data_IF_981730578819
#
_entry.id   IF_981730578819
#
_cell.length_a   1.000
_cell.length_b   1.000
_cell.length_c   1.000
_cell.angle_alpha   90.00
_cell.angle_beta   90.00
_cell.angle_gamma   90.00
#
_symmetry.space_group_name_H-M   'P 1'
#
loop_
_entity.id
_entity.type
_entity.pdbx_description
1 polymer ?
#
# COMPACT_ATOMS: atom_id res chain seq x y z
N UNK A 1 76.45 10.73 -28.24
CA UNK A 1 75.52 10.78 -28.05
C UNK A 1 74.30 9.93 -27.74
N UNK A 2 74.12 9.14 -26.28
CA UNK A 2 73.52 8.13 -26.44
C UNK A 2 73.24 8.33 -24.58
N UNK A 3 71.20 8.51 -24.97
CA UNK A 3 70.98 8.73 -24.01
C UNK A 3 71.19 7.41 -22.96
N UNK A 4 70.66 8.04 -21.20
CA UNK A 4 70.10 7.19 -20.73
C UNK A 4 69.16 8.17 -19.63
N UNK A 5 67.93 7.16 -19.32
CA UNK A 5 67.13 7.43 -18.66
C UNK A 5 67.28 6.90 -17.28
N UNK A 6 66.45 7.23 -16.14
CA UNK A 6 66.73 7.30 -15.62
C UNK A 6 64.97 7.49 -14.72
N UNK A 7 64.75 6.37 -13.63
CA UNK A 7 63.21 5.81 -13.30
C UNK A 7 62.95 7.01 -12.36
N UNK A 8 61.63 7.38 -12.74
CA UNK A 8 60.95 8.17 -11.41
C UNK A 8 59.66 7.23 -10.99
N UNK A 9 59.52 6.41 -10.18
CA UNK A 9 59.09 5.75 -9.39
C UNK A 9 57.52 6.48 -8.87
N UNK A 10 56.32 5.52 -9.57
CA UNK A 10 54.84 6.26 -8.94
C UNK A 10 54.47 5.80 -7.92
N UNK A 11 54.52 6.27 -6.54
CA UNK A 11 54.09 5.56 -5.43
C UNK A 11 52.58 5.56 -5.56
N UNK A 12 52.16 4.29 -5.57
CA UNK A 12 50.60 3.93 -5.95
C UNK A 12 49.91 3.86 -4.21
N UNK A 13 49.28 5.04 -4.06
CA UNK A 13 48.62 5.03 -2.84
C UNK A 13 47.25 4.50 -2.53
N UNK A 14 47.30 3.00 -1.93
CA UNK A 14 46.39 2.03 -1.47
C UNK A 14 45.59 2.50 -0.38
N UNK A 15 44.49 3.73 -0.67
CA UNK A 15 43.62 3.82 -0.66
C UNK A 15 42.52 2.96 0.53
N UNK A 16 42.65 2.31 1.79
CA UNK A 16 41.95 1.14 2.58
C UNK A 16 40.43 2.11 2.29
N UNK A 17 39.97 1.44 1.98
CA UNK A 17 38.13 1.26 1.95
C UNK A 17 37.97 0.39 3.20
N UNK A 18 37.67 1.22 4.20
CA UNK A 18 37.20 0.83 5.37
C UNK A 18 35.63 0.99 4.99
N UNK A 19 35.55 -0.18 4.88
CA UNK A 19 33.95 -0.34 4.90
C UNK A 19 33.16 -0.09 6.68
N UNK A 20 32.99 1.13 6.66
CA UNK A 20 31.81 1.38 7.96
C UNK A 20 30.69 0.70 7.62
N UNK A 21 30.23 -0.83 8.15
CA UNK A 21 29.26 -1.69 8.02
C UNK A 21 28.35 -0.12 8.48
N UNK A 22 27.59 1.03 8.23
CA UNK A 22 26.24 2.02 8.45
C UNK A 22 25.59 0.76 9.62
N UNK A 23 25.11 1.27 10.14
CA UNK A 23 23.51 0.80 10.86
C UNK A 23 22.87 1.77 10.35
N UNK A 24 22.15 1.28 8.93
CA UNK A 24 21.10 2.18 8.56
C UNK A 24 19.91 2.05 9.13
N UNK A 25 20.20 3.08 10.61
CA UNK A 25 18.81 3.51 11.60
C UNK A 25 18.50 4.32 10.62
N UNK A 26 17.33 3.99 9.57
CA UNK A 26 16.45 4.61 8.78
C UNK A 26 16.10 5.90 9.51
N UNK A 27 16.57 7.18 8.98
CA UNK A 27 16.38 8.27 9.57
C UNK A 27 15.37 8.95 9.69
N UNK A 28 14.60 9.22 10.34
CA UNK A 28 13.03 10.05 10.08
C UNK A 28 13.43 11.47 9.83
N UNK A 29 13.00 11.10 8.38
CA UNK A 29 13.25 12.69 7.37
C UNK A 29 11.94 13.67 7.93
N UNK A 30 11.89 14.79 8.63
CA UNK A 30 10.79 15.44 8.75
C UNK A 30 10.24 16.23 7.32
N UNK A 31 10.98 15.91 6.78
CA UNK A 31 10.72 16.98 5.17
C UNK A 31 10.80 15.95 4.42
N UNK A 32 10.33 14.50 4.59
CA UNK A 32 9.61 13.80 3.50
C UNK A 32 8.82 14.30 2.91
N UNK A 33 8.04 14.62 1.19
CA UNK A 33 7.22 14.78 0.47
C UNK A 33 5.71 14.07 0.30
N UNK A 34 6.04 12.77 1.09
CA UNK A 34 4.99 11.76 1.54
C UNK A 34 4.52 11.95 2.95
N UNK A 35 3.87 13.04 3.78
CA UNK A 35 3.29 13.41 4.85
C UNK A 35 2.10 13.11 4.32
N UNK A 36 0.92 12.39 4.31
CA UNK A 36 -0.30 13.00 5.28
C UNK A 36 -0.78 13.47 6.49
N UNK A 37 0.17 13.60 7.43
CA UNK A 37 0.12 14.06 8.68
C UNK A 37 -1.02 13.98 9.04
N UNK A 38 -1.84 14.75 9.84
CA UNK A 38 -2.81 13.81 10.62
C UNK A 38 -4.85 14.11 9.45
N UNK A 39 -4.16 14.13 8.25
CA UNK A 39 -5.57 14.40 7.49
C UNK A 39 -5.47 13.03 6.77
N UNK A 40 -6.00 12.09 7.54
CA UNK A 40 -6.32 10.66 7.46
C UNK A 40 -7.50 10.47 7.81
N UNK A 41 -8.32 9.37 7.18
CA UNK A 41 -10.08 8.69 8.12
C UNK A 41 -9.35 7.27 8.59
N UNK A 42 -9.37 6.91 9.50
CA UNK A 42 -9.82 5.79 9.66
C UNK A 42 -10.87 5.17 9.25
N UNK A 43 -11.24 3.81 8.56
CA UNK A 43 -12.21 3.67 7.85
C UNK A 43 -12.75 2.32 8.79
N UNK A 44 -11.54 1.37 9.13
CA UNK A 44 -11.83 0.09 9.97
C UNK A 44 -10.75 -0.31 10.87
N UNK A 45 -10.59 -0.67 12.17
CA UNK A 45 -9.14 -1.04 12.77
C UNK A 45 -9.32 -2.73 13.04
N UNK A 46 -8.56 -3.19 13.12
CA UNK A 46 -8.06 -4.31 13.00
C UNK A 46 -7.40 -5.55 14.15
N UNK A 47 -7.32 -6.67 14.86
CA UNK A 47 -6.11 -7.24 15.34
C UNK A 47 -5.71 -8.38 14.99
N UNK A 48 -5.18 -9.17 14.50
CA UNK A 48 -4.70 -10.06 13.49
C UNK A 48 -3.44 -10.87 13.90
N UNK A 49 -3.24 -11.24 14.56
CA UNK A 49 -2.22 -12.40 15.28
C UNK A 49 -1.75 -11.74 16.31
N UNK A 50 -2.58 -10.56 17.01
CA UNK A 50 -1.89 -10.18 18.30
C UNK A 50 -1.36 -8.47 17.56
N UNK A 51 -1.58 -8.39 16.66
CA UNK A 51 -0.97 -7.12 15.82
C UNK A 51 -2.17 -6.22 15.97
N UNK A 52 -2.24 -4.91 16.25
CA UNK A 52 -2.94 -3.72 15.81
C UNK A 52 -2.71 -3.30 14.34
N UNK A 53 -3.77 -2.89 13.32
CA UNK A 53 -3.67 -2.72 12.17
C UNK A 53 -5.15 -1.71 11.72
N UNK A 54 -5.27 -0.88 10.81
CA UNK A 54 -6.21 -0.48 10.33
C UNK A 54 -5.76 0.21 8.49
N UNK A 55 -7.10 0.15 8.65
CA UNK A 55 -7.66 0.89 7.03
C UNK A 55 -7.96 2.17 7.01
N UNK A 56 -6.46 3.38 6.25
CA UNK A 56 -6.71 4.35 6.21
C UNK A 56 -7.60 4.91 4.78
N UNK A 57 -7.79 5.86 4.68
CA UNK A 57 -8.28 6.91 3.30
C UNK A 57 -7.91 8.03 3.43
N UNK A 58 -7.02 8.89 2.86
CA UNK A 58 -6.71 10.22 2.39
C UNK A 58 -7.10 10.72 0.86
N UNK A 59 -6.83 11.74 1.26
CA UNK A 59 -6.36 12.70 -0.37
C UNK A 59 -4.86 12.74 -0.07
N UNK A 60 -4.09 12.35 -1.40
CA UNK A 60 -2.94 13.00 -1.34
C UNK A 60 -2.84 14.13 -1.98
N UNK A 61 -2.71 15.36 -0.91
CA UNK A 61 -2.52 16.80 -1.32
C UNK A 61 -0.70 17.05 -1.60
N UNK A 62 -0.21 16.35 -1.58
CA UNK A 62 1.17 17.23 -1.80
C UNK A 62 1.97 16.19 -3.31
N UNK A 63 0.63 14.93 -3.76
CA UNK A 63 0.81 14.81 -5.13
C UNK A 63 -0.27 15.58 -6.13
N UNK A 64 -1.14 14.78 -6.76
CA UNK A 64 -2.15 14.80 -7.68
C UNK A 64 -3.23 14.84 -7.34
N UNK A 65 -3.47 15.17 -5.58
CA UNK A 65 -5.15 15.00 -5.28
C UNK A 65 -5.70 13.71 -5.78
N UNK A 66 -5.28 12.63 -5.71
CA UNK A 66 -5.68 11.72 -5.82
C UNK A 66 -6.21 10.83 -4.45
N UNK A 67 -7.37 10.25 -4.62
CA UNK A 67 -7.96 9.45 -3.49
C UNK A 67 -6.78 8.37 -2.85
N UNK A 68 -6.55 8.24 -2.10
CA UNK A 68 -6.00 7.26 -1.41
C UNK A 68 -6.16 6.09 -0.16
N UNK A 69 -5.53 5.02 0.02
CA UNK A 69 -6.36 3.88 0.73
C UNK A 69 -5.06 3.19 1.21
N UNK A 70 -4.97 2.90 2.54
CA UNK A 70 -3.42 1.80 2.59
C UNK A 70 -4.09 1.49 4.27
N UNK A 71 -3.32 0.34 4.44
CA UNK A 71 -2.94 -0.14 5.33
C UNK A 71 -1.92 -0.01 6.21
N UNK A 72 -2.47 0.47 7.93
CA UNK A 72 -1.68 1.29 8.58
C UNK A 72 -1.63 0.35 10.12
N UNK A 73 -0.30 0.87 10.94
CA UNK A 73 -0.38 0.57 12.22
C UNK A 73 -1.66 1.57 12.75
N UNK A 74 -2.24 1.54 14.38
CA UNK A 74 -3.13 2.45 14.59
C UNK A 74 -2.53 3.88 14.86
N UNK A 75 -1.50 4.11 14.60
CA UNK A 75 -1.21 5.76 14.32
C UNK A 75 -0.83 6.36 13.02
N UNK A 76 -1.22 5.96 11.87
CA UNK A 76 -2.00 6.09 10.84
C UNK A 76 -0.86 6.16 9.69
N UNK A 77 -0.67 6.55 8.68
CA UNK A 77 -0.16 6.08 7.01
C UNK A 77 1.67 6.78 7.31
N UNK A 78 1.72 8.11 8.25
CA UNK A 78 3.30 8.57 8.25
C UNK A 78 3.74 7.85 8.93
N UNK A 79 3.34 6.97 10.39
CA UNK A 79 4.36 6.46 10.58
C UNK A 79 4.62 4.79 10.81
N UNK A 80 3.28 4.23 9.12
CA UNK A 80 3.75 3.36 8.92
C UNK A 80 4.35 2.66 7.66
N UNK A 81 5.18 4.18 7.38
CA UNK A 81 5.92 3.90 5.50
C UNK A 81 7.49 3.23 6.28
N UNK A 82 7.64 2.65 7.16
CA UNK A 82 8.63 2.02 7.99
C UNK A 82 8.04 0.65 7.90
N UNK A 83 7.00 -0.12 7.77
CA UNK A 83 6.79 -1.34 8.53
C UNK A 83 6.60 -2.30 7.26
N UNK A 84 6.96 -3.14 7.63
CA UNK A 84 6.88 -4.32 6.30
C UNK A 84 5.57 -5.00 5.62
N UNK A 85 4.65 -4.76 6.12
CA UNK A 85 3.38 -5.33 5.61
C UNK A 85 2.51 -4.04 5.54
N UNK A 86 2.79 -2.64 5.39
CA UNK A 86 2.20 -1.39 5.30
C UNK A 86 2.25 -1.35 3.83
N UNK A 87 1.23 -0.51 3.33
CA UNK A 87 1.05 -0.51 1.99
C UNK A 87 -0.14 0.07 1.50
N UNK A 88 -0.17 1.02 0.30
CA UNK A 88 -1.08 1.63 0.13
C UNK A 88 -1.30 1.46 -1.30
N UNK A 89 -1.87 2.08 -1.53
CA UNK A 89 -3.05 2.39 -3.51
C UNK A 89 -3.69 3.98 -3.62
N UNK A 90 -3.41 4.16 -4.51
CA UNK A 90 -4.08 5.95 -4.69
C UNK A 90 -4.14 5.29 -6.58
N UNK A 91 -4.90 6.46 -7.04
CA UNK A 91 -5.47 7.04 -8.01
C UNK A 91 -6.52 5.76 -8.57
N UNK A 92 -6.99 5.21 -7.89
CA UNK A 92 -7.94 4.01 -8.31
C UNK A 92 -9.41 4.32 -9.41
N UNK A 93 -8.51 3.86 -10.71
CA UNK A 93 -9.01 4.40 -12.04
C UNK A 93 -9.95 3.08 -12.63
N UNK A 94 -9.44 2.25 -12.48
CA UNK A 94 -9.75 0.86 -13.16
C UNK A 94 -8.99 0.76 -14.48
N UNK A 95 -7.87 0.92 -14.35
CA UNK A 95 -6.95 0.63 -14.96
C UNK A 95 -6.14 -0.81 -15.06
N UNK A 96 -5.24 -1.34 -16.15
CA UNK A 96 -4.47 -2.51 -15.81
C UNK A 96 -3.64 -1.41 -14.77
N UNK A 97 -2.73 -0.36 -14.96
CA UNK A 97 -1.78 0.65 -14.23
C UNK A 97 -2.02 1.32 -13.14
N UNK A 98 -3.68 1.66 -12.68
CA UNK A 98 -3.90 2.32 -11.37
C UNK A 98 -4.43 1.25 -10.61
N UNK A 99 -5.34 0.14 -11.23
CA UNK A 99 -5.52 -0.99 -10.56
C UNK A 99 -6.92 -0.61 -9.23
N UNK A 100 -7.68 -1.53 -9.78
CA UNK A 100 -9.17 -1.44 -9.25
C UNK A 100 -9.09 -1.77 -7.64
N UNK A 101 -8.02 -1.91 -6.74
CA UNK A 101 -7.96 -2.00 -5.56
C UNK A 101 -6.51 -2.16 -5.62
N UNK A 102 -6.30 -2.13 -3.96
CA UNK A 102 -4.94 -2.06 -3.17
C UNK A 102 -4.94 -3.60 -2.50
N UNK A 103 -3.78 -3.89 -1.99
CA UNK A 103 -4.11 -5.12 -1.34
C UNK A 103 -2.05 -5.60 -1.18
N UNK A 104 -1.99 -6.68 -0.37
CA UNK A 104 -0.24 -6.76 -0.07
C UNK A 104 -0.07 -7.71 1.46
N UNK A 105 0.84 -7.59 1.68
CA UNK A 105 0.78 -8.32 3.27
C UNK A 105 0.36 -8.11 4.27
N UNK A 106 -0.61 -8.72 4.87
CA UNK A 106 -1.44 -8.31 5.73
C UNK A 106 -0.59 -8.31 7.36
N UNK A 107 -0.96 -7.76 8.54
CA UNK A 107 -0.36 -7.52 9.75
C UNK A 107 -1.07 -9.08 10.37
N UNK A 108 0.11 -9.70 10.99
CA UNK A 108 0.05 -11.03 11.49
C UNK A 108 0.35 -12.57 10.29
N UNK A 109 1.12 -13.46 11.16
CA UNK A 109 1.54 -14.91 10.21
C UNK A 109 1.00 -14.81 8.45
N UNK A 110 1.77 -14.43 7.76
CA UNK A 110 2.00 -14.95 5.92
C UNK A 110 0.10 -14.93 5.46
N UNK A 111 -0.58 -13.61 6.00
CA UNK A 111 -1.62 -13.36 5.51
C UNK A 111 -1.46 -12.20 4.40
N UNK A 112 -2.97 -11.42 3.54
CA UNK A 112 -2.61 -10.78 2.68
C UNK A 112 -4.14 -10.15 3.35
N UNK A 113 -3.96 -9.17 2.66
CA UNK A 113 -5.15 -7.85 2.92
C UNK A 113 -5.26 -7.57 1.42
N UNK A 114 -6.67 -7.43 0.83
CA UNK A 114 -7.16 -6.01 -0.41
C UNK A 114 -8.49 -5.61 0.02
N UNK A 115 -8.77 -4.34 -0.37
CA UNK A 115 -9.27 -3.48 -0.49
C UNK A 115 -9.37 -2.37 -1.45
N UNK A 116 -10.61 -1.42 -1.39
CA UNK A 116 -10.11 -0.67 -2.39
C UNK A 116 -12.13 0.59 -2.49
N UNK A 117 -11.55 1.25 -2.86
CA UNK A 117 -13.47 1.95 -3.40
C UNK A 117 -13.56 1.58 -4.38
N UNK A 118 -14.92 1.22 -3.93
CA UNK A 118 -16.38 0.81 -5.15
C UNK A 118 -17.46 2.03 -5.23
N UNK A 119 -18.28 1.89 -6.28
CA UNK A 119 -19.38 2.96 -6.50
C UNK A 119 -20.55 2.93 -5.50
N UNK A 120 -21.11 3.82 -5.24
CA UNK A 120 -22.22 3.72 -4.20
C UNK A 120 -23.31 2.24 -4.07
N UNK A 121 -23.42 1.90 -5.23
CA UNK A 121 -24.66 1.18 -5.87
C UNK A 121 -23.78 -0.43 -5.29
N UNK A 122 -22.92 -0.27 -4.88
CA UNK A 122 -22.00 -1.86 -4.85
C UNK A 122 -21.94 -2.14 -3.56
N UNK A 123 -23.23 -3.21 -3.00
CA UNK A 123 -23.41 -3.77 -1.71
C UNK A 123 -22.17 -4.46 -0.95
N UNK A 124 -21.46 -5.26 -2.27
CA UNK A 124 -20.67 -6.25 -1.41
C UNK A 124 -19.67 -6.55 -3.45
N UNK A 125 -18.64 -7.09 -2.59
CA UNK A 125 -17.63 -7.03 -3.77
C UNK A 125 -17.62 -8.93 -3.56
N UNK A 126 -17.48 -9.41 -4.99
CA UNK A 126 -17.01 -10.69 -5.22
C UNK A 126 -16.09 -10.74 -5.09
N UNK A 127 -15.01 -11.73 -4.23
CA UNK A 127 -13.01 -12.27 -4.38
C UNK A 127 -13.00 -12.94 -5.24
N UNK A 128 -11.48 -13.25 -5.28
CA UNK A 128 -10.59 -14.22 -5.93
C UNK A 128 -11.64 -16.13 -5.27
N UNK A 129 -12.14 -15.93 -4.32
CA UNK A 129 -12.39 -17.29 -3.61
C UNK A 129 -13.98 -17.33 -4.23
N UNK A 130 -14.55 -16.85 -5.01
CA UNK A 130 -15.99 -16.10 -5.12
C UNK A 130 -16.62 -15.94 -3.84
N UNK A 131 -16.10 -15.74 -2.56
CA UNK A 131 -16.79 -15.16 -1.45
C UNK A 131 -16.93 -13.67 -2.01
N UNK A 132 -18.32 -12.99 -1.36
CA UNK A 132 -18.63 -12.15 -1.38
C UNK A 132 -18.60 -11.21 -0.14
N UNK A 133 -17.59 -10.02 0.02
CA UNK A 133 -17.15 -9.50 0.66
C UNK A 133 -18.27 -8.28 1.50
N UNK A 134 -18.70 -8.59 2.76
CA UNK A 134 -19.85 -6.68 2.04
C UNK A 134 -18.93 -5.43 2.22
N UNK A 135 -19.94 -4.34 1.59
CA UNK A 135 -19.22 -3.47 1.57
C UNK A 135 -19.36 -2.22 2.37
N UNK A 136 -18.63 -1.23 2.76
CA UNK A 136 -18.99 0.31 3.83
C UNK A 136 -19.04 1.34 3.19
N UNK A 137 -20.05 2.19 3.76
CA UNK A 137 -20.39 3.42 3.02
C UNK A 137 -19.09 4.08 3.54
N UNK A 138 -18.17 4.81 2.23
CA UNK A 138 -17.34 6.05 3.03
C UNK A 138 -17.39 6.66 3.83
N UNK A 139 -16.92 7.40 4.79
CA UNK A 139 -17.26 8.17 5.68
C UNK A 139 -17.84 9.66 4.91
N UNK A 140 -19.00 10.14 5.07
CA UNK A 140 -19.07 11.88 4.39
C UNK A 140 -18.65 12.54 5.04
N UNK A 141 -17.80 13.82 4.36
CA UNK A 141 -17.17 14.68 4.81
C UNK A 141 -15.17 14.41 4.66
N UNK A 142 -14.60 15.67 5.16
CA UNK A 142 -12.91 14.81 5.04
C UNK A 142 -12.24 15.03 3.87
N UNK A 143 -13.34 15.20 2.81
CA UNK A 143 -12.52 15.02 1.25
C UNK A 143 -12.82 14.33 0.39
N UNK A 144 -12.92 12.83 1.23
CA UNK A 144 -12.97 11.90 0.17
C UNK A 144 -14.34 11.70 -0.63
N UNK A 145 -14.26 10.82 -1.13
CA UNK A 145 -15.16 10.76 -2.77
C UNK A 145 -15.93 10.07 -2.39
N UNK A 146 -17.13 9.78 -2.65
CA UNK A 146 -18.95 9.31 -2.72
C UNK A 146 -18.24 8.25 -3.02
N UNK A 147 -18.95 7.20 -2.29
CA UNK A 147 -18.62 5.63 -2.41
C UNK A 147 -18.70 4.85 -1.61
N UNK A 148 -18.38 3.57 -1.69
CA UNK A 148 -18.01 2.75 -0.11
C UNK A 148 -16.37 1.68 -0.38
N UNK A 149 -16.26 1.46 0.59
CA UNK A 149 -15.30 0.28 0.56
C UNK A 149 -15.37 -0.68 1.07
N UNK A 150 -14.59 -1.38 0.68
CA UNK A 150 -14.37 -3.05 1.26
C UNK A 150 -13.49 -3.32 1.69
N UNK A 151 -12.61 -4.20 2.10
CA UNK A 151 -11.87 -4.87 2.72
C UNK A 151 -11.67 -6.35 3.74
N UNK A 152 -10.78 -7.39 2.96
CA UNK A 152 -10.84 -8.54 3.46
C UNK A 152 -9.62 -9.01 4.17
N UNK A 153 -9.00 -9.67 5.00
CA UNK A 153 -8.18 -10.63 5.19
C UNK A 153 -8.15 -11.65 4.97
N UNK A 154 -6.99 -12.08 4.30
CA UNK A 154 -6.91 -13.26 3.12
C UNK A 154 -5.67 -14.34 4.23
N UNK A 155 -5.91 -15.28 5.00
CA UNK A 155 -5.14 -16.05 5.89
C UNK A 155 -4.54 -17.05 4.29
N UNK A 156 -3.15 -17.73 5.28
CA UNK A 156 -2.10 -17.93 4.31
C UNK A 156 -2.95 -19.01 3.68
N UNK A 157 -4.09 -19.51 4.19
CA UNK A 157 -4.76 -20.90 2.83
C UNK A 157 -5.30 -20.45 1.92
N UNK A 158 -5.41 -19.13 1.79
CA UNK A 158 -6.14 -18.41 0.52
C UNK A 158 -5.41 -18.34 -0.78
N UNK A 159 -5.63 -17.71 -1.84
CA UNK A 159 -6.98 -18.67 -2.09
C UNK A 159 -6.84 -19.87 -1.93
N UNK A 160 -7.57 -21.03 -2.20
CA UNK A 160 -7.91 -22.76 -1.45
C UNK A 160 -7.23 -23.15 -2.88
N UNK A 161 -6.50 -24.00 -2.94
CA UNK A 161 -5.56 -24.76 -4.08
C UNK A 161 -6.74 -25.12 -5.43
N UNK A 162 -6.42 -24.30 -5.85
CA UNK A 162 -7.40 -24.70 -7.58
C UNK A 162 -8.48 -23.53 -7.54
N UNK A 163 -8.55 -22.78 -6.67
CA UNK A 163 -9.30 -21.36 -6.91
C UNK A 163 -8.22 -20.91 -7.88
N UNK A 164 -9.27 -19.96 -9.13
CA UNK A 164 -8.85 -19.57 -9.77
C UNK A 164 -9.32 -17.63 -9.80
N UNK A 165 -8.03 -17.04 -9.52
CA UNK A 165 -8.03 -15.38 -9.44
C UNK A 165 -9.06 -15.09 -10.01
N UNK A 166 -9.99 -14.23 -9.67
CA UNK A 166 -10.85 -13.31 -9.84
C UNK A 166 -10.84 -12.04 -9.65
N UNK A 167 -10.32 -10.97 -10.64
CA UNK A 167 -11.01 -9.44 -10.13
C UNK A 167 -11.40 -9.41 -9.18
N UNK A 168 -11.28 -8.22 -8.28
CA UNK A 168 -12.89 -8.13 -7.02
C UNK A 168 -14.11 -7.50 -8.07
N UNK A 169 -15.10 -8.10 -8.10
CA UNK A 169 -16.46 -7.52 -8.68
C UNK A 169 -17.47 -7.12 -7.70
N UNK A 170 -17.42 -5.37 -8.13
CA UNK A 170 -18.62 -4.81 -7.59
C UNK A 170 -19.93 -5.64 -7.57
N UNK A 171 -20.66 -6.09 -6.42
CA UNK A 171 -21.86 -6.13 -6.81
C UNK A 171 -22.96 -5.10 -6.15
N UNK A 172 -23.92 -5.40 -6.64
CA UNK A 172 -25.57 -4.85 -5.99
C UNK A 172 -26.03 -5.51 -5.22
N UNK A 173 -27.24 -5.01 -4.63
CA UNK A 173 -28.32 -5.93 -4.08
C UNK A 173 -28.58 -6.85 -4.74
N UNK A 174 -28.72 -6.99 -6.02
CA UNK A 174 -29.86 -8.39 -6.74
C UNK A 174 -28.36 -9.34 -6.99
N UNK A 175 -27.02 -9.31 -6.96
CA UNK A 175 -26.06 -9.88 -7.11
C UNK A 175 -25.28 -9.52 -8.16
N UNK A 176 -26.13 -8.60 -9.04
CA UNK A 176 -25.26 -8.17 -10.32
C UNK A 176 -24.55 -7.43 -10.01
N UNK A 177 -23.14 -7.33 -11.31
CA UNK A 177 -21.83 -6.48 -11.47
C UNK A 177 -21.86 -5.37 -11.48
N UNK A 178 -21.72 -4.15 -10.82
CA UNK A 178 -21.85 -2.68 -10.69
C UNK A 178 -20.77 -2.51 -11.75
N UNK A 179 -20.77 -1.67 -12.93
CA UNK A 179 -19.43 -0.77 -13.43
C UNK A 179 -18.49 0.21 -12.28
N UNK A 180 -17.15 -0.20 -12.85
CA UNK A 180 -16.32 0.86 -11.90
C UNK A 180 -16.51 2.01 -12.32
N UNK A 181 -15.85 2.95 -11.19
CA UNK A 181 -15.94 4.34 -11.46
C UNK A 181 -14.54 4.61 -10.57
N UNK A 182 -14.02 5.73 -11.42
CA UNK A 182 -12.55 6.61 -10.80
C UNK A 182 -13.03 7.03 -9.46
N UNK A 183 -12.53 6.81 -8.67
CA UNK A 183 -11.75 7.53 -7.45
C UNK A 183 -10.62 8.26 -7.15
#
# INVERSE_FOLDING_TARGET
MSARSARTTVAVAVMAMVMATACDGQRHDPNSPYRVGDHYTVLQRYVTGGVHWQLDAYIDADQDGSFCMSLDDSRGPDHSATLPWANGACGFDGSDSGGYYGGGQAPGRNAFASYGPVPDAAVGVRVSTEEVVPTHPLPKGHGLPDGRYWVVYQPASWPGKGARSVDPQPLDASGRKVAFTTF
#
